data_IF_772166206477
#
_entry.id   IF_772166206477
#
_cell.length_a   1.000
_cell.length_b   1.000
_cell.length_c   1.000
_cell.angle_alpha   90.00
_cell.angle_beta   90.00
_cell.angle_gamma   90.00
#
_symmetry.space_group_name_H-M   'P 1'
#
loop_
_entity.id
_entity.type
_entity.pdbx_description
1 polymer ?
#
# COMPACT_ATOMS: atom_id res chain seq x y z
N UNK A 1 23.60 -3.22 27.90
CA UNK A 1 21.94 -2.62 28.66
C UNK A 1 21.45 -1.38 27.45
N UNK A 2 22.03 -0.77 26.66
CA UNK A 2 20.90 0.37 26.25
C UNK A 2 21.19 0.06 24.70
N UNK A 3 21.32 -1.49 24.34
CA UNK A 3 20.53 -1.60 23.18
C UNK A 3 18.77 -2.56 23.46
N UNK A 4 19.73 -3.28 24.78
CA UNK A 4 17.83 -3.98 25.66
C UNK A 4 16.53 -2.86 25.96
N UNK A 5 17.17 -1.30 26.15
CA UNK A 5 15.72 -0.48 26.52
C UNK A 5 15.11 0.06 25.45
N UNK A 6 16.83 0.52 23.83
CA UNK A 6 15.77 0.96 23.00
C UNK A 6 14.76 -0.71 22.03
N UNK A 7 15.55 -1.72 22.53
CA UNK A 7 14.37 -2.70 21.41
C UNK A 7 13.15 -2.99 22.69
N UNK A 8 13.19 -2.93 23.67
CA UNK A 8 11.65 -2.74 24.34
C UNK A 8 11.00 -1.27 23.55
N UNK A 9 11.54 0.04 23.87
CA UNK A 9 10.75 1.04 23.44
C UNK A 9 10.40 1.10 21.88
N UNK A 10 10.99 0.46 20.93
CA UNK A 10 10.75 0.16 19.64
C UNK A 10 9.44 -1.23 19.29
N UNK A 11 9.56 -1.99 20.31
CA UNK A 11 8.46 -3.37 20.16
C UNK A 11 7.45 -2.42 20.65
N UNK A 12 7.47 -2.06 22.15
CA UNK A 12 6.09 -0.96 22.28
C UNK A 12 5.57 0.20 22.00
N UNK A 13 6.33 0.67 20.51
CA UNK A 13 6.07 1.74 19.88
C UNK A 13 5.49 0.63 18.45
N UNK A 14 6.10 0.19 18.07
CA UNK A 14 5.08 -0.93 17.01
C UNK A 14 4.02 -1.11 17.22
N UNK A 15 3.94 -2.14 18.90
CA UNK A 15 2.71 -2.65 19.51
C UNK A 15 1.49 -1.32 19.44
N UNK A 16 1.99 0.18 19.62
CA UNK A 16 1.70 0.85 20.25
C UNK A 16 0.73 1.91 19.04
N UNK A 17 1.11 1.51 17.92
CA UNK A 17 1.37 2.17 16.55
C UNK A 17 0.71 1.42 15.97
N UNK A 18 0.49 0.21 15.80
CA UNK A 18 -0.32 -1.06 15.56
C UNK A 18 -1.72 -1.11 16.71
N UNK A 19 -1.57 -0.93 17.72
CA UNK A 19 -3.08 -1.36 18.40
C UNK A 19 -3.88 0.87 18.58
N UNK A 20 -3.10 1.82 18.37
CA UNK A 20 -3.75 2.81 17.81
C UNK A 20 -4.07 2.76 16.64
N UNK A 21 -3.89 2.03 15.85
CA UNK A 21 -4.19 1.51 14.24
C UNK A 21 -5.85 0.80 14.39
N UNK A 22 -5.41 -0.45 15.53
CA UNK A 22 -6.74 -1.43 16.19
C UNK A 22 -7.76 -0.92 16.51
N UNK A 23 -7.38 0.28 17.70
CA UNK A 23 -8.30 1.19 18.23
C UNK A 23 -9.01 1.92 17.42
N UNK A 24 -8.59 2.42 16.78
CA UNK A 24 -9.58 3.30 15.49
C UNK A 24 -10.48 2.41 14.81
N UNK A 25 -10.37 1.41 14.69
CA UNK A 25 -11.33 0.32 14.03
C UNK A 25 -12.39 -0.02 15.21
N UNK A 26 -12.87 0.16 16.26
CA UNK A 26 -13.59 -0.60 17.30
C UNK A 26 -14.79 0.63 17.54
N UNK A 27 -14.56 2.30 16.90
CA UNK A 27 -15.05 2.77 17.55
C UNK A 27 -16.50 3.13 16.46
N UNK A 28 -17.24 2.20 16.32
CA UNK A 28 -18.63 2.58 16.18
C UNK A 28 -19.48 1.08 16.00
N UNK A 29 -20.32 1.22 17.14
CA UNK A 29 -22.02 0.63 17.38
C UNK A 29 -22.59 0.53 18.65
N UNK A 30 -23.60 1.13 18.87
CA UNK A 30 -24.26 0.93 20.18
C UNK A 30 -25.63 0.63 19.69
N UNK A 31 -26.12 -0.49 19.55
CA UNK A 31 -27.45 -0.35 20.56
C UNK A 31 -27.96 -1.84 19.79
N UNK A 32 -28.35 -2.65 21.25
CA UNK A 32 -29.38 -4.08 21.52
C UNK A 32 -29.97 -4.60 20.37
N UNK A 33 -30.24 -5.62 20.69
CA UNK A 33 -31.52 -6.17 20.91
C UNK A 33 -31.05 -7.70 20.82
N UNK A 34 -32.52 -8.69 21.75
CA UNK A 34 -32.92 -9.51 22.14
C UNK A 34 -32.25 -11.23 21.93
N UNK A 35 -32.02 -11.88 22.54
CA UNK A 35 -32.66 -13.96 22.05
C UNK A 35 -33.94 -13.81 22.58
N UNK A 36 -34.67 -14.90 21.62
CA UNK A 36 -34.21 -16.18 22.01
C UNK A 36 -34.54 -17.31 20.43
N UNK A 37 -33.69 -18.68 20.65
CA UNK A 37 -34.21 -19.71 22.00
C UNK A 37 -33.90 -20.64 20.26
N UNK A 38 -33.60 -21.70 21.36
CA UNK A 38 -33.88 -23.54 20.77
C UNK A 38 -34.53 -24.07 20.09
N UNK A 39 -33.56 -24.73 19.34
CA UNK A 39 -33.77 -26.54 19.07
C UNK A 39 -34.97 -26.53 18.00
N UNK A 40 -34.08 -27.35 16.89
CA UNK A 40 -34.75 -29.21 17.45
C UNK A 40 -34.11 -29.53 15.59
N UNK A 41 -33.36 -30.86 16.15
CA UNK A 41 -32.97 -31.94 15.24
C UNK A 41 -34.00 -32.82 14.55
N UNK A 42 -33.74 -32.67 13.19
CA UNK A 42 -34.58 -33.93 12.77
C UNK A 42 -34.24 -34.43 11.45
N UNK A 43 -33.51 -35.83 11.10
CA UNK A 43 -34.12 -36.05 10.28
C UNK A 43 -32.77 -37.15 9.22
N UNK A 44 -32.62 -38.17 9.76
CA UNK A 44 -32.78 -39.84 8.95
C UNK A 44 -32.05 -40.08 7.44
N UNK A 45 -31.19 -40.85 7.68
CA UNK A 45 -30.62 -41.81 6.15
C UNK A 45 -31.54 -41.76 5.52
N UNK A 46 -30.71 -42.27 4.11
CA UNK A 46 -30.82 -42.91 3.15
C UNK A 46 -29.99 -42.92 2.32
N UNK A 47 -29.87 -44.66 1.52
CA UNK A 47 -28.65 -45.27 1.07
C UNK A 47 -28.79 -45.38 -0.21
N UNK A 48 -27.16 -45.11 -1.11
CA UNK A 48 -27.04 -46.50 -2.55
C UNK A 48 -27.55 -45.44 -3.66
N UNK A 49 -26.39 -45.15 -4.46
CA UNK A 49 -25.89 -45.76 -5.78
C UNK A 49 -25.00 -44.62 -6.27
N UNK A 50 -24.00 -45.19 -6.97
CA UNK A 50 -22.36 -45.14 -7.13
C UNK A 50 -22.91 -44.91 -8.90
N UNK A 51 -22.41 -43.82 -9.41
CA UNK A 51 -22.55 -43.86 -11.26
C UNK A 51 -21.87 -42.64 -11.32
N UNK A 52 -20.28 -43.27 -11.74
CA UNK A 52 -19.27 -42.71 -12.47
C UNK A 52 -19.82 -41.75 -13.26
N UNK A 53 -19.90 -40.32 -12.99
CA UNK A 53 -19.49 -39.38 -14.58
C UNK A 53 -18.54 -38.64 -14.17
N UNK A 54 -17.73 -38.22 -14.82
CA UNK A 54 -16.85 -37.24 -14.90
C UNK A 54 -17.15 -35.78 -14.20
N UNK A 55 -17.17 -35.52 -12.96
CA UNK A 55 -17.27 -34.22 -12.69
C UNK A 55 -16.21 -33.12 -12.96
N UNK A 56 -16.90 -32.40 -14.00
CA UNK A 56 -16.77 -31.06 -13.66
C UNK A 56 -16.59 -30.31 -13.03
N UNK A 57 -15.57 -29.42 -12.12
CA UNK A 57 -15.79 -28.94 -10.90
C UNK A 57 -16.97 -28.05 -11.09
N UNK A 58 -18.15 -28.01 -10.72
CA UNK A 58 -19.39 -26.90 -10.64
C UNK A 58 -18.58 -26.58 -9.52
N UNK A 59 -18.38 -25.10 -9.64
CA UNK A 59 -18.43 -23.97 -8.67
C UNK A 59 -20.00 -23.92 -7.62
N UNK A 60 -19.19 -24.62 -6.59
CA UNK A 60 -20.18 -24.55 -5.57
C UNK A 60 -20.65 -22.90 -4.76
N UNK A 61 -21.77 -22.26 -5.25
CA UNK A 61 -21.94 -21.08 -5.14
C UNK A 61 -22.28 -21.25 -3.73
N UNK A 62 -21.45 -20.70 -2.93
CA UNK A 62 -21.47 -21.05 -1.56
C UNK A 62 -22.27 -19.43 -1.03
N UNK A 63 -23.27 -19.87 -0.12
CA UNK A 63 -24.49 -18.64 0.40
C UNK A 63 -23.74 -17.36 0.46
N UNK A 64 -24.46 -16.52 0.27
CA UNK A 64 -23.40 -15.29 -0.13
C UNK A 64 -24.55 -13.54 0.19
N UNK A 65 -24.77 -13.86 1.27
CA UNK A 65 -25.61 -12.61 1.87
C UNK A 65 -24.59 -11.06 2.88
N UNK A 66 -24.89 -10.11 1.33
CA UNK A 66 -23.68 -9.08 2.07
C UNK A 66 -23.88 -9.15 3.21
N UNK A 67 -22.57 -8.64 3.97
CA UNK A 67 -21.88 -8.33 5.51
C UNK A 67 -20.75 -7.44 5.50
N UNK A 68 -20.93 -6.70 6.07
CA UNK A 68 -19.32 -5.74 6.78
C UNK A 68 -18.54 -7.24 7.12
N UNK A 69 -17.06 -6.33 6.17
CA UNK A 69 -15.98 -7.21 6.76
C UNK A 69 -15.52 -6.69 8.53
N UNK A 70 -15.63 -7.78 9.40
CA UNK A 70 -14.86 -7.35 10.90
C UNK A 70 -13.09 -6.88 10.57
N UNK A 71 -12.96 -6.23 9.86
CA UNK A 71 -11.38 -5.58 9.76
C UNK A 71 -10.91 -6.76 8.73
N UNK A 72 -9.56 -7.06 9.38
CA UNK A 72 -8.24 -8.17 9.17
C UNK A 72 -7.46 -7.39 7.92
N UNK A 73 -7.67 -6.50 7.16
CA UNK A 73 -6.94 -5.73 6.02
C UNK A 73 -5.52 -6.37 6.19
N UNK A 74 -4.80 -6.50 7.40
CA UNK A 74 -3.17 -6.83 6.88
C UNK A 74 -3.03 -8.43 6.90
N UNK A 75 -4.50 -9.43 6.59
CA UNK A 75 -4.31 -10.75 6.01
C UNK A 75 -4.85 -10.63 4.57
N UNK A 76 -5.37 -9.56 3.85
CA UNK A 76 -5.98 -9.46 2.17
C UNK A 76 -4.72 -8.88 1.60
N UNK A 77 -4.95 -9.37 -0.03
CA UNK A 77 -4.17 -8.50 -0.94
C UNK A 77 -5.62 -8.67 -1.63
N UNK A 78 -5.58 -7.26 -2.71
CA UNK A 78 -6.43 -6.46 -3.41
C UNK A 78 -5.51 -8.13 -4.76
N UNK A 79 -6.48 -8.22 -6.10
CA UNK A 79 -6.27 -8.37 -7.01
C UNK A 79 -6.88 -8.66 -8.24
N UNK A 80 -7.98 -7.83 -8.29
CA UNK A 80 -8.64 -6.84 -9.09
C UNK A 80 -9.25 -5.88 -8.53
N UNK A 81 -9.47 -4.63 -9.37
CA UNK A 81 -9.96 -3.51 -9.34
C UNK A 81 -10.84 -2.89 -10.28
N UNK A 82 -12.26 -2.62 -9.91
CA UNK A 82 -13.35 -2.36 -10.87
C UNK A 82 -14.25 -1.62 -10.20
N UNK A 83 -14.00 0.06 -10.44
CA UNK A 83 -14.86 1.33 -10.13
C UNK A 83 -15.35 1.06 -8.16
N UNK A 84 -14.02 0.73 -7.74
CA UNK A 84 -14.04 0.75 -6.39
C UNK A 84 -14.42 -0.19 -5.94
N UNK A 85 -14.62 -1.36 -6.68
CA UNK A 85 -14.65 -2.65 -5.77
C UNK A 85 -13.35 -3.41 -6.26
N UNK A 86 -13.37 -4.69 -5.22
CA UNK A 86 -12.53 -5.50 -5.51
C UNK A 86 -12.20 -6.85 -5.10
N UNK A 87 -11.98 -7.59 -5.53
CA UNK A 87 -11.32 -8.84 -5.24
C UNK A 87 -10.20 -9.10 -4.46
N UNK A 88 -10.41 -9.51 -3.45
CA UNK A 88 -9.14 -9.60 -2.59
C UNK A 88 -8.94 -11.35 -2.64
N UNK A 89 -7.63 -11.58 -2.03
CA UNK A 89 -7.11 -13.07 -1.53
C UNK A 89 -6.39 -12.82 -0.14
N UNK A 90 -7.32 -13.97 0.49
CA UNK A 90 -6.36 -13.92 2.04
C UNK A 90 -5.24 -14.61 1.48
N UNK A 91 -4.09 -13.52 2.79
CA UNK A 91 -2.56 -14.62 2.65
C UNK A 91 -2.48 -15.94 3.24
N UNK A 92 -3.07 -16.06 4.38
CA UNK A 92 -3.54 -17.33 5.18
C UNK A 92 -4.37 -18.89 4.24
N UNK A 93 -5.05 -18.38 4.20
CA UNK A 93 -6.78 -19.65 3.72
C UNK A 93 -6.11 -19.70 1.77
N UNK A 94 -5.69 -18.37 1.33
CA UNK A 94 -5.65 -18.34 -0.21
C UNK A 94 -7.25 -18.06 -0.50
N UNK A 95 -8.10 -18.24 0.19
CA UNK A 95 -9.57 -17.75 -0.78
C UNK A 95 -9.91 -16.12 -0.56
N UNK A 96 -10.84 -16.32 -1.69
CA UNK A 96 -11.01 -15.04 -2.36
C UNK A 96 -12.41 -14.46 -1.95
N UNK A 97 -12.25 -13.14 -1.99
CA UNK A 97 -13.96 -12.30 -1.77
C UNK A 97 -13.77 -11.24 -2.60
N UNK A 98 -15.27 -10.86 -3.05
CA UNK A 98 -15.57 -9.71 -3.80
C UNK A 98 -15.86 -8.56 -2.53
N UNK A 99 -15.81 -7.53 -2.82
CA UNK A 99 -15.93 -6.61 -1.44
C UNK A 99 -16.56 -5.24 -1.98
N UNK A 100 -17.60 -4.61 -2.18
CA UNK A 100 -17.71 -3.08 -2.86
C UNK A 100 -17.05 -1.57 -2.46
N UNK A 101 -17.08 -0.90 -2.74
CA UNK A 101 -16.33 0.39 -1.92
C UNK A 101 -16.55 0.62 -0.67
N UNK A 102 -18.00 -0.13 -0.17
CA UNK A 102 -18.27 0.26 0.78
C UNK A 102 -17.86 -0.93 2.00
N UNK A 103 -17.19 -1.37 1.47
CA UNK A 103 -16.21 -3.22 2.43
C UNK A 103 -17.31 -3.71 2.65
N UNK A 104 -18.68 -4.32 1.94
CA UNK A 104 -19.61 -5.14 1.95
C UNK A 104 -19.21 -6.12 1.15
N UNK A 105 -18.99 -7.65 1.79
CA UNK A 105 -18.63 -8.87 0.93
C UNK A 105 -19.69 -9.30 -0.17
N UNK A 106 -19.96 -9.26 -1.04
CA UNK A 106 -20.48 -9.54 -2.30
C UNK A 106 -20.20 -10.69 -2.64
N UNK A 107 -19.28 -11.94 -2.46
CA UNK A 107 -18.61 -12.87 -2.85
C UNK A 107 -17.77 -13.25 -2.18
N UNK A 108 -17.26 -14.88 -1.78
CA UNK A 108 -16.22 -15.79 -1.44
C UNK A 108 -16.11 -16.94 -1.85
N UNK A 109 -14.91 -17.56 -1.96
CA UNK A 109 -14.67 -18.89 -2.30
C UNK A 109 -13.39 -18.50 -3.37
N UNK A 110 -13.39 -19.55 -4.20
CA UNK A 110 -12.49 -19.35 -5.57
C UNK A 110 -12.14 -17.66 -6.29
N UNK A 111 -11.30 -17.50 -7.36
CA UNK A 111 -11.24 -16.13 -8.17
C UNK A 111 -12.05 -16.26 -9.24
N UNK A 112 -12.62 -17.63 -9.86
CA UNK A 112 -13.49 -17.47 -10.61
C UNK A 112 -15.42 -17.24 -10.14
N UNK A 113 -15.57 -17.59 -8.98
CA UNK A 113 -16.63 -17.23 -8.49
C UNK A 113 -16.90 -16.06 -7.91
N UNK A 114 -15.94 -15.21 -7.57
CA UNK A 114 -16.00 -13.77 -7.32
C UNK A 114 -15.46 -12.81 -8.48
N UNK A 115 -15.23 -12.91 -9.65
CA UNK A 115 -14.94 -12.42 -10.78
C UNK A 115 -16.72 -12.61 -11.64
N UNK A 116 -17.43 -14.25 -11.75
CA UNK A 116 -18.36 -13.96 -12.18
C UNK A 116 -18.98 -13.09 -11.41
N UNK A 117 -19.43 -12.55 -9.94
CA UNK A 117 -19.89 -11.77 -9.01
C UNK A 117 -19.84 -10.28 -9.33
N UNK A 118 -18.43 -10.25 -10.15
CA UNK A 118 -17.88 -8.68 -9.83
C UNK A 118 -18.42 -8.64 -11.20
N UNK A 119 -18.70 -9.30 -12.16
CA UNK A 119 -19.63 -9.13 -13.55
C UNK A 119 -21.03 -9.10 -13.51
N UNK A 120 -21.60 -9.58 -12.79
CA UNK A 120 -22.72 -9.43 -12.63
C UNK A 120 -23.39 -7.67 -12.01
N UNK A 121 -22.04 -7.60 -10.74
CA UNK A 121 -22.80 -6.44 -10.24
C UNK A 121 -22.03 -5.06 -10.78
N UNK A 122 -21.00 -4.65 -11.30
CA UNK A 122 -20.33 -4.12 -12.36
C UNK A 122 -19.57 -4.56 -13.69
N UNK A 123 -20.72 -4.62 -14.52
CA UNK A 123 -20.44 -4.72 -16.09
C UNK A 123 -19.13 -4.41 -16.82
N UNK A 124 -19.19 -2.83 -16.46
CA UNK A 124 -18.41 -1.37 -16.81
C UNK A 124 -17.00 -1.44 -16.19
N UNK A 125 -15.62 -0.80 -16.49
CA UNK A 125 -14.85 -0.89 -15.48
C UNK A 125 -14.32 0.68 -15.19
N UNK A 126 -15.11 1.67 -16.90
CA UNK A 126 -15.29 2.99 -16.54
C UNK A 126 -14.92 3.98 -16.01
N UNK A 127 -14.10 4.67 -15.88
CA UNK A 127 -14.09 6.21 -15.39
C UNK A 127 -14.28 7.26 -15.71
N UNK A 128 -14.73 8.05 -15.54
CA UNK A 128 -14.56 9.77 -16.33
C UNK A 128 -13.04 10.35 -16.58
N UNK A 129 -12.54 10.12 -15.53
CA UNK A 129 -11.03 10.89 -15.62
C UNK A 129 -9.96 10.20 -16.54
N UNK A 130 -9.04 11.31 -16.88
CA UNK A 130 -7.64 10.56 -17.77
C UNK A 130 -7.04 9.62 -17.08
N UNK A 131 -6.84 9.91 -15.63
CA UNK A 131 -5.66 9.04 -14.73
C UNK A 131 -6.31 8.77 -13.49
N UNK A 132 -5.50 7.43 -13.53
CA UNK A 132 -6.06 6.66 -11.85
C UNK A 132 -4.26 7.19 -10.98
N UNK A 133 -4.65 7.40 -10.09
CA UNK A 133 -3.63 7.85 -9.23
C UNK A 133 -3.98 6.50 -8.10
N UNK A 134 -2.75 5.81 -7.81
CA UNK A 134 -2.33 4.20 -7.18
C UNK A 134 -1.72 4.63 -5.81
N UNK A 135 -2.61 4.06 -4.57
CA UNK A 135 -1.95 4.29 -3.97
C UNK A 135 -1.60 3.12 -3.03
N UNK A 136 -0.18 3.20 -2.73
CA UNK A 136 0.62 2.25 -1.74
C UNK A 136 1.21 2.68 -0.49
N UNK A 137 0.51 1.58 0.68
CA UNK A 137 0.79 1.88 1.96
C UNK A 137 2.03 1.50 2.24
N UNK A 138 2.67 1.30 3.53
CA UNK A 138 4.20 1.21 4.13
C UNK A 138 3.87 -0.43 4.59
N UNK A 139 5.10 -0.98 4.95
CA UNK A 139 4.91 -1.89 6.10
C UNK A 139 3.93 -1.93 7.28
N UNK A 140 3.29 -3.41 7.74
CA UNK A 140 2.68 -3.38 9.00
C UNK A 140 1.42 -2.29 9.14
N UNK A 141 1.29 -1.60 7.64
CA UNK A 141 0.00 -0.36 7.60
C UNK A 141 -1.39 -1.28 6.20
N UNK A 142 -2.33 -0.68 6.23
CA UNK A 142 -3.26 -0.77 5.38
C UNK A 142 -3.73 0.60 4.74
N UNK A 143 -4.45 0.26 3.77
CA UNK A 143 -4.94 1.24 2.73
C UNK A 143 -5.48 2.45 3.60
N UNK A 144 -6.26 1.96 4.98
CA UNK A 144 -6.14 3.13 5.98
C UNK A 144 -5.18 4.18 6.36
N UNK A 145 -4.74 4.25 6.31
CA UNK A 145 -2.90 4.68 6.31
C UNK A 145 -3.04 6.11 5.00
N UNK A 146 -4.08 5.78 4.03
CA UNK A 146 -3.15 6.57 3.01
C UNK A 146 -4.92 7.42 2.63
N UNK A 147 -5.56 6.99 3.17
CA UNK A 147 -6.84 7.30 2.97
C UNK A 147 -7.02 9.76 3.27
N UNK A 148 -6.34 9.77 4.24
CA UNK A 148 -5.82 11.62 4.35
C UNK A 148 -5.41 12.19 2.56
N UNK A 149 -4.37 11.62 2.31
CA UNK A 149 -3.69 12.31 0.99
C UNK A 149 -4.62 11.84 -0.39
N UNK A 150 -5.20 10.39 -0.18
CA UNK A 150 -6.33 9.86 -1.59
C UNK A 150 -7.46 11.31 -1.18
N UNK A 151 -7.93 11.27 0.24
CA UNK A 151 -8.84 12.38 -0.15
C UNK A 151 -8.44 14.04 -0.44
N UNK A 152 -6.99 14.28 -0.20
CA UNK A 152 -6.72 15.75 -0.50
C UNK A 152 -6.50 15.62 -2.10
N UNK A 153 -5.90 14.48 -2.58
CA UNK A 153 -6.28 14.21 -4.15
C UNK A 153 -7.15 14.07 -5.00
N UNK A 154 -8.22 13.50 -4.20
CA UNK A 154 -9.64 13.54 -4.85
C UNK A 154 -10.46 15.13 -4.76
N UNK A 155 -10.02 15.44 -4.23
CA UNK A 155 -10.65 16.97 -4.18
C UNK A 155 -9.79 17.92 -4.37
N UNK A 156 -8.55 17.84 -5.38
CA UNK A 156 -7.85 19.12 -5.73
C UNK A 156 -7.72 18.73 -7.65
N UNK A 157 -7.49 17.40 -7.64
CA UNK A 157 -7.21 16.50 -8.73
C UNK A 157 -7.81 15.79 -9.57
N UNK A 158 -8.70 16.53 -11.07
CA UNK A 158 -9.36 15.24 -11.49
C UNK A 158 -8.89 13.41 -12.36
N UNK A 159 -8.78 13.11 -11.00
CA UNK A 159 -8.40 11.79 -11.45
C UNK A 159 -9.21 10.69 -10.32
N UNK A 160 -8.69 9.24 -10.96
CA UNK A 160 -9.56 8.27 -10.39
C UNK A 160 -8.63 7.72 -9.06
N UNK A 161 -8.65 8.38 -7.60
CA UNK A 161 -8.05 7.47 -7.07
C UNK A 161 -8.44 5.97 -6.57
N UNK A 162 -6.92 5.73 -6.47
CA UNK A 162 -7.42 3.62 -6.50
C UNK A 162 -5.96 3.69 -5.03
N UNK A 163 -6.95 2.95 -4.26
CA UNK A 163 -6.09 2.60 -2.87
C UNK A 163 -6.08 1.01 -3.14
N UNK A 164 -4.17 0.61 -3.43
CA UNK A 164 -4.12 -0.53 -3.69
C UNK A 164 -4.00 -1.25 -1.77
N UNK A 165 -4.54 -2.35 -1.52
CA UNK A 165 -4.84 -3.04 -0.10
C UNK A 165 -3.80 -4.32 -0.77
N UNK A 166 -3.09 -4.67 -0.17
CA UNK A 166 -1.50 -6.15 0.41
C UNK A 166 -1.03 -6.59 1.67
N UNK A 167 -1.03 -7.65 2.08
CA UNK A 167 -1.05 -8.30 3.55
C UNK A 167 0.54 -8.15 3.53
N UNK A 168 0.84 -6.93 3.77
CA UNK A 168 2.81 -6.22 3.59
C UNK A 168 3.34 -7.39 4.48
N UNK A 169 3.00 -7.55 5.78
CA UNK A 169 3.40 -8.85 6.57
C UNK A 169 3.43 -10.13 6.44
N UNK A 170 2.86 -10.09 4.88
CA UNK A 170 2.68 -11.76 4.94
C UNK A 170 2.93 -12.36 3.63
N UNK A 171 3.87 -11.93 2.63
CA UNK A 171 4.33 -12.07 1.43
C UNK A 171 5.47 -11.26 0.82
N UNK A 172 6.57 -11.70 0.21
CA UNK A 172 7.45 -10.96 -0.20
C UNK A 172 6.79 -9.69 -1.31
N UNK A 173 8.13 -8.73 -1.15
CA UNK A 173 7.89 -8.07 -2.55
C UNK A 173 7.46 -8.27 -3.90
N UNK A 174 8.33 -9.17 -4.42
CA UNK A 174 7.64 -10.01 -5.62
C UNK A 174 6.05 -10.21 -5.51
N UNK A 175 5.77 -10.83 -4.73
CA UNK A 175 4.21 -11.05 -4.64
C UNK A 175 3.54 -9.85 -4.54
N UNK A 176 3.32 -8.72 -3.46
CA UNK A 176 2.98 -7.62 -3.70
C UNK A 176 3.30 -6.63 -5.28
N UNK A 177 4.18 -7.50 -5.69
CA UNK A 177 4.22 -6.74 -6.81
C UNK A 177 3.57 -6.81 -8.01
N UNK A 178 3.47 -8.43 -8.48
CA UNK A 178 2.80 -9.37 -8.79
C UNK A 178 1.25 -8.76 -8.97
N UNK A 179 0.85 -9.17 -7.60
CA UNK A 179 -0.90 -8.58 -7.31
C UNK A 179 -1.05 -7.39 -7.61
N UNK A 180 0.41 -5.92 -7.35
CA UNK A 180 -0.13 -4.86 -8.51
C UNK A 180 -0.24 -4.74 -9.79
N UNK A 181 0.46 -5.65 -10.49
CA UNK A 181 0.51 -5.87 -11.86
C UNK A 181 -0.90 -5.94 -12.51
N UNK A 182 -1.40 -7.12 -11.13
CA UNK A 182 -3.43 -7.63 -11.89
C UNK A 182 -4.24 -6.17 -11.42
N UNK A 183 -4.18 -5.80 -10.03
CA UNK A 183 -4.92 -4.62 -10.04
C UNK A 183 -4.52 -3.63 -11.66
N UNK A 184 -3.18 -3.31 -11.79
CA UNK A 184 -3.48 -1.94 -13.29
C UNK A 184 -3.55 -2.98 -14.30
N UNK A 185 -3.74 -4.14 -14.64
CA UNK A 185 -4.24 -4.66 -15.56
C UNK A 185 -6.35 -4.70 -15.75
N UNK A 186 -6.41 -4.92 -14.09
CA UNK A 186 -7.78 -5.07 -14.49
C UNK A 186 -8.61 -3.24 -14.50
N UNK A 187 -7.44 -2.11 -14.88
CA UNK A 187 -7.96 -0.67 -14.82
C UNK A 187 -8.64 -0.84 -16.76
N UNK A 188 -9.15 0.31 -16.69
CA UNK A 188 -9.94 0.65 -18.08
C UNK A 188 -8.32 1.15 -18.70
N UNK A 189 -8.40 0.34 -20.09
CA UNK A 189 -7.12 0.74 -21.23
C UNK A 189 -7.38 2.20 -21.60
N UNK A 190 -6.06 2.71 -22.07
CA UNK A 190 -5.93 3.72 -22.30
C UNK A 190 -5.86 5.23 -20.88
N UNK A 191 -6.35 4.68 -19.95
CA UNK A 191 -6.14 6.21 -18.85
C UNK A 191 -4.43 5.68 -18.14
N UNK A 192 -3.72 6.88 -18.16
CA UNK A 192 -2.53 7.32 -17.31
C UNK A 192 -2.62 6.73 -16.20
N UNK A 193 -2.00 6.56 -15.51
CA UNK A 193 -1.34 5.99 -14.15
C UNK A 193 -0.69 7.05 -13.81
N UNK A 194 -0.36 6.79 -12.41
CA UNK A 194 0.19 7.51 -11.11
C UNK A 194 0.60 6.60 -10.14
N UNK A 195 1.80 6.64 -9.50
CA UNK A 195 2.00 6.33 -8.43
C UNK A 195 2.33 7.09 -7.22
N UNK A 196 1.71 6.65 -5.81
CA UNK A 196 2.19 7.16 -4.67
C UNK A 196 2.31 6.16 -3.91
N UNK A 197 3.41 6.20 -3.26
CA UNK A 197 4.07 4.97 -2.55
C UNK A 197 4.35 5.56 -1.63
N UNK A 198 3.88 4.95 -0.08
CA UNK A 198 4.75 5.04 1.68
C UNK A 198 5.23 4.33 1.75
N UNK A 199 7.17 4.31 2.23
CA UNK A 199 7.63 3.53 2.77
C UNK A 199 8.02 2.34 1.60
N UNK A 200 7.85 1.22 1.84
CA UNK A 200 7.76 -0.05 1.08
C UNK A 200 6.75 -0.07 0.35
N UNK A 201 6.02 0.66 0.12
CA UNK A 201 5.21 0.02 -1.11
C UNK A 201 5.85 1.25 -2.46
N UNK A 202 6.74 1.82 -1.90
CA UNK A 202 7.58 2.39 -3.31
C UNK A 202 8.33 1.28 -3.70
N UNK A 203 8.86 0.38 -2.66
CA UNK A 203 9.54 -0.62 -3.67
C UNK A 203 8.79 -1.75 -4.44
N UNK A 204 7.57 -1.97 -3.84
CA UNK A 204 6.39 -2.78 -4.44
C UNK A 204 6.45 -2.09 -6.01
N UNK A 205 6.41 -0.68 -6.08
CA UNK A 205 6.20 -0.30 -7.50
C UNK A 205 7.56 -0.10 -8.02
N UNK A 206 8.64 0.23 -7.99
CA UNK A 206 9.22 -0.18 -8.61
C UNK A 206 9.79 -1.86 -8.59
N UNK A 207 9.76 -2.55 -8.18
CA UNK A 207 9.70 -3.97 -8.67
C UNK A 207 8.75 -4.29 -9.91
N UNK A 208 6.89 -3.88 -9.53
CA UNK A 208 6.29 -3.97 -10.73
C UNK A 208 6.65 -3.12 -11.97
N UNK A 209 7.47 -1.91 -11.91
CA UNK A 209 7.79 -1.33 -13.03
C UNK A 209 8.94 -2.37 -13.64
N UNK A 210 9.98 -2.98 -12.85
CA UNK A 210 11.26 -3.86 -13.28
C UNK A 210 10.06 -5.15 -14.16
N UNK A 211 9.37 -5.54 -13.42
CA UNK A 211 8.45 -6.60 -14.29
C UNK A 211 8.34 -6.43 -15.14
N UNK A 212 7.55 -5.13 -15.89
CA UNK A 212 6.72 -4.67 -16.94
C UNK A 212 7.54 -4.68 -17.89
N UNK A 213 9.00 -4.23 -17.49
CA UNK A 213 10.18 -3.65 -18.23
C UNK A 213 10.46 -5.17 -19.03
N UNK A 214 10.71 -6.00 -17.91
CA UNK A 214 11.38 -7.38 -18.41
C UNK A 214 10.63 -8.29 -19.38
N UNK A 215 9.21 -7.57 -19.03
CA UNK A 215 7.96 -8.50 -20.12
C UNK A 215 7.66 -8.28 -21.03
N UNK A 216 8.09 -6.75 -21.22
CA UNK A 216 8.07 -5.81 -22.74
C UNK A 216 6.33 -5.37 -22.65
N UNK A 217 6.06 -5.45 -21.43
CA UNK A 217 4.56 -4.41 -21.31
C UNK A 217 4.51 -4.00 -21.52
N UNK A 218 4.74 -3.12 -23.31
CA UNK A 218 4.92 -1.77 -23.79
C UNK A 218 3.45 -1.04 -23.48
N UNK A 219 2.46 -1.85 -23.51
CA UNK A 219 0.91 -0.93 -23.51
C UNK A 219 0.73 -0.36 -21.62
N UNK A 220 1.21 -0.83 -21.42
CA UNK A 220 1.10 -0.81 -19.12
C UNK A 220 2.44 0.46 -19.14
N UNK A 221 3.82 0.38 -19.82
CA UNK A 221 4.49 1.25 -19.67
C UNK A 221 4.25 2.75 -20.25
N UNK A 222 3.84 2.73 -21.54
CA UNK A 222 3.14 3.97 -22.07
C UNK A 222 2.45 4.75 -21.07
N UNK A 223 1.86 4.15 -20.30
CA UNK A 223 0.70 4.65 -19.64
C UNK A 223 1.56 5.56 -18.42
N UNK A 224 2.72 5.06 -17.94
CA UNK A 224 2.81 5.69 -16.37
C UNK A 224 2.90 7.04 -17.06
N UNK A 225 2.64 7.70 -15.70
CA UNK A 225 2.46 9.36 -15.99
C UNK A 225 3.74 9.73 -14.57
N UNK A 226 3.31 9.64 -13.59
CA UNK A 226 4.43 10.01 -12.48
C UNK A 226 4.26 8.84 -11.57
N UNK A 227 5.86 9.12 -10.69
CA UNK A 227 5.66 8.14 -9.07
C UNK A 227 6.18 9.12 -8.39
N UNK A 228 5.80 9.58 -7.13
CA UNK A 228 5.76 10.46 -6.31
C UNK A 228 6.00 9.38 -4.67
N UNK A 229 7.47 9.43 -4.20
CA UNK A 229 7.82 8.34 -3.26
C UNK A 229 7.81 9.29 -1.82
N UNK A 230 6.74 8.66 -0.85
CA UNK A 230 6.93 9.12 0.57
C UNK A 230 7.70 8.51 1.45
N UNK A 231 9.05 9.15 1.88
CA UNK A 231 10.23 8.04 2.62
C UNK A 231 10.25 6.58 1.86
N UNK A 232 10.54 6.31 0.85
CA UNK A 232 10.98 5.28 0.16
C UNK A 232 12.69 4.93 0.70
N UNK A 233 13.21 3.55 0.79
CA UNK A 233 14.07 3.00 1.27
C UNK A 233 14.42 2.23 0.31
N UNK A 234 14.96 3.18 -0.78
CA UNK A 234 15.84 3.27 -2.03
C UNK A 234 17.05 2.80 -2.18
N UNK A 235 17.65 2.46 -0.95
CA UNK A 235 19.06 2.04 -0.57
C UNK A 235 19.01 0.70 0.26
N UNK A 236 17.54 0.24 0.02
CA UNK A 236 17.36 -0.34 1.58
C UNK A 236 17.01 0.32 2.74
N UNK A 237 16.99 -0.30 3.98
CA UNK A 237 16.19 0.42 5.53
C UNK A 237 17.58 -0.29 6.62
N UNK A 238 18.24 0.67 6.49
CA UNK A 238 19.27 -0.05 7.78
C UNK A 238 18.97 -0.34 9.29
N UNK A 239 17.69 0.09 9.21
CA UNK A 239 16.85 -0.41 10.87
C UNK A 239 16.09 -1.81 10.20
N UNK A 240 16.06 -1.88 9.22
CA UNK A 240 15.77 -3.41 8.85
C UNK A 240 16.55 -4.51 9.33
N UNK A 241 17.77 -4.26 8.49
CA UNK A 241 19.25 -4.47 8.65
C UNK A 241 19.56 -5.07 9.97
N UNK A 242 19.60 -4.05 11.07
CA UNK A 242 19.81 -4.22 12.11
C UNK A 242 18.68 -5.10 13.10
N UNK A 243 17.22 -4.55 13.03
CA UNK A 243 16.75 -5.61 13.66
C UNK A 243 16.65 -7.03 13.26
N UNK A 244 17.11 -7.03 11.84
CA UNK A 244 16.65 -8.45 11.04
C UNK A 244 17.57 -9.64 11.89
N UNK A 245 18.75 -8.84 12.51
CA UNK A 245 19.74 -9.52 13.40
C UNK A 245 18.75 -10.57 14.22
N UNK A 246 17.64 -9.75 14.77
CA UNK A 246 16.80 -10.69 15.73
C UNK A 246 16.09 -11.51 15.35
N UNK A 247 16.02 -12.59 15.46
CA UNK A 247 14.64 -13.83 14.91
C UNK A 247 14.06 -13.50 15.20
N UNK A 248 12.63 -12.32 16.03
CA UNK A 248 11.67 -11.84 16.01
C UNK A 248 11.26 -10.70 14.97
N UNK A 249 12.07 -10.41 14.73
CA UNK A 249 11.63 -9.15 13.60
C UNK A 249 10.94 -9.82 12.31
N UNK A 250 11.52 -11.32 11.61
CA UNK A 250 10.88 -12.00 10.76
C UNK A 250 9.31 -12.28 11.22
N UNK A 251 9.10 -12.23 12.41
CA UNK A 251 7.38 -12.90 12.94
C UNK A 251 6.91 -11.83 12.76
N UNK A 252 6.93 -10.51 13.09
CA UNK A 252 6.45 -9.34 12.95
C UNK A 252 6.12 -9.16 11.45
N UNK A 253 7.69 -8.78 10.46
CA UNK A 253 7.75 -8.02 9.14
C UNK A 253 7.37 -8.83 8.10
N UNK A 254 7.66 -10.40 8.31
CA UNK A 254 7.56 -10.89 7.27
C UNK A 254 8.56 -10.71 6.38
N UNK A 255 8.43 -12.01 5.01
CA UNK A 255 9.60 -11.34 4.43
C UNK A 255 10.06 -10.01 3.64
N UNK A 256 9.09 -9.26 3.33
CA UNK A 256 8.88 -8.15 3.08
C UNK A 256 10.33 -6.98 3.54
N UNK A 257 10.00 -7.72 4.91
CA UNK A 257 10.79 -6.49 5.97
C UNK A 257 11.98 -6.92 5.64
N UNK A 258 12.25 -8.62 5.73
CA UNK A 258 13.82 -9.42 5.54
C UNK A 258 13.99 -8.58 4.42
N UNK A 259 14.04 -8.86 3.21
CA UNK A 259 14.02 -8.19 1.53
C UNK A 259 14.40 -6.25 2.06
N UNK A 260 13.54 -5.66 2.23
CA UNK A 260 14.31 -4.55 3.08
C UNK A 260 15.89 -4.28 3.73
N UNK A 261 16.24 -4.90 4.01
CA UNK A 261 17.10 -4.93 5.26
C UNK A 261 18.23 -6.47 4.77
N UNK A 262 18.44 -7.45 5.41
CA UNK A 262 19.66 -8.40 4.99
C UNK A 262 19.05 -8.69 3.58
N UNK A 263 18.35 -8.73 3.09
CA UNK A 263 17.88 -9.64 1.31
C UNK A 263 18.15 -8.30 0.85
N UNK A 264 18.43 -7.06 0.70
CA UNK A 264 18.13 -5.85 0.54
C UNK A 264 19.11 -6.18 -1.20
N UNK A 265 20.74 -6.70 -0.77
CA UNK A 265 21.14 -6.76 -2.40
C UNK A 265 20.92 -7.64 -3.43
N UNK A 266 19.83 -8.90 -2.53
CA UNK A 266 19.24 -9.65 -3.41
C UNK A 266 17.87 -8.82 -4.21
N UNK A 267 17.25 -8.20 -3.75
CA UNK A 267 16.17 -7.69 -4.24
C UNK A 267 16.16 -6.37 -4.73
N UNK A 268 17.41 -5.47 -4.45
CA UNK A 268 17.53 -4.50 -5.91
C UNK A 268 18.22 -4.77 -7.13
N UNK A 269 18.43 -5.90 -7.13
CA UNK A 269 18.57 -6.35 -8.70
C UNK A 269 17.06 -6.15 -9.37
N UNK A 270 16.44 -6.29 -8.78
CA UNK A 270 14.73 -6.82 -9.62
C UNK A 270 14.23 -5.17 -9.60
N UNK A 271 14.64 -4.26 -8.86
CA UNK A 271 14.08 -3.36 -9.04
C UNK A 271 14.16 -2.09 -10.07
N UNK A 272 13.48 -1.15 -10.61
CA UNK A 272 13.90 -0.58 -11.52
C UNK A 272 13.39 0.94 -10.88
N UNK A 273 14.49 1.59 -11.90
CA UNK A 273 14.38 3.52 -11.90
C UNK A 273 12.90 3.36 -12.58
N UNK A 274 11.86 4.42 -12.17
CA UNK A 274 10.64 4.41 -12.99
C UNK A 274 11.05 5.42 -13.88
N UNK A 275 10.89 5.09 -15.41
CA UNK A 275 11.06 5.36 -16.56
C UNK A 275 10.23 6.36 -17.11
N UNK A 276 9.34 7.16 -15.90
CA UNK A 276 8.82 8.25 -16.21
C UNK A 276 9.17 9.51 -15.19
N UNK A 277 8.79 10.55 -14.66
CA UNK A 277 8.99 11.56 -14.40
C UNK A 277 8.35 11.16 -12.86
N UNK A 278 9.67 10.87 -11.91
CA UNK A 278 9.42 10.88 -10.56
C UNK A 278 9.84 11.64 -9.33
N UNK A 279 9.02 11.92 -8.08
CA UNK A 279 9.46 13.01 -7.09
C UNK A 279 9.57 11.81 -5.68
N UNK A 280 10.53 12.76 -4.67
CA UNK A 280 10.60 11.75 -3.59
C UNK A 280 10.94 12.78 -2.51
N UNK A 281 9.97 12.72 -1.80
CA UNK A 281 9.86 13.45 -0.33
C UNK A 281 10.45 12.65 1.15
N UNK A 282 11.43 13.00 1.29
CA UNK A 282 11.86 12.47 2.17
C UNK A 282 11.82 12.94 3.72
N UNK A 283 11.69 12.61 4.76
CA UNK A 283 11.56 13.11 6.32
C UNK A 283 13.02 13.91 6.62
N UNK A 284 12.76 14.65 7.35
CA UNK A 284 14.28 15.19 8.07
C UNK A 284 13.75 15.54 9.28
N UNK A 285 14.22 15.10 10.58
CA UNK A 285 13.67 15.02 11.65
C UNK A 285 15.17 16.29 12.21
N UNK A 286 14.94 17.44 13.39
CA UNK A 286 15.93 17.73 13.69
C UNK A 286 17.00 16.64 14.55
N UNK A 287 18.27 17.18 14.21
CA UNK A 287 19.31 16.16 14.68
C UNK A 287 19.83 15.57 16.00
N UNK A 288 18.81 16.35 16.94
CA UNK A 288 18.62 15.93 18.67
C UNK A 288 17.40 15.18 18.70
N UNK A 289 16.69 14.31 17.84
CA UNK A 289 15.78 13.59 17.24
C UNK A 289 16.21 12.85 16.24
N UNK A 290 16.91 11.77 16.75
CA UNK A 290 17.92 10.69 15.90
C UNK A 290 17.44 9.25 16.02
N UNK A 291 17.16 8.30 15.31
CA UNK A 291 17.24 7.18 15.39
C UNK A 291 19.08 6.00 15.12
N UNK A 292 19.62 6.02 16.53
CA UNK A 292 20.87 5.35 16.34
C UNK A 292 21.07 4.03 15.09
N UNK A 293 19.67 3.69 15.19
CA UNK A 293 20.00 2.44 13.39
C UNK A 293 19.79 2.63 12.62
N UNK A 294 19.60 4.10 11.87
CA UNK A 294 19.29 4.91 10.87
C UNK A 294 19.99 5.93 10.65
N UNK A 295 20.71 6.42 11.88
CA UNK A 295 21.53 8.06 11.09
C UNK A 295 20.97 8.82 12.10
N UNK A 296 21.77 9.59 11.89
CA UNK A 296 21.25 11.29 12.18
C UNK A 296 20.73 12.37 11.42
N UNK A 297 20.41 11.65 10.15
CA UNK A 297 19.18 12.37 9.31
C UNK A 297 18.24 11.55 8.60
N UNK A 298 17.17 11.40 9.03
CA UNK A 298 15.94 10.74 8.32
C UNK A 298 14.84 11.18 9.45
N UNK A 299 13.81 10.21 9.02
CA UNK A 299 13.03 10.38 9.52
C UNK A 299 12.39 9.17 10.52
N UNK A 300 13.34 9.19 11.25
CA UNK A 300 12.83 8.16 12.59
C UNK A 300 13.35 6.76 12.01
N UNK A 301 13.21 6.57 10.63
CA UNK A 301 12.79 4.95 10.03
C UNK A 301 14.31 5.04 8.96
N UNK A 302 13.68 5.95 8.23
CA UNK A 302 14.37 6.02 6.48
C UNK A 302 15.63 6.93 6.79
N UNK A 303 16.65 6.94 6.42
CA UNK A 303 18.00 8.24 6.53
C UNK A 303 17.46 8.76 4.85
N UNK A 304 17.77 10.00 4.90
CA UNK A 304 17.82 10.60 3.82
C UNK A 304 18.43 10.51 2.43
N UNK A 305 19.32 9.87 2.79
CA UNK A 305 20.37 9.20 1.71
C UNK A 305 19.93 7.72 1.28
N UNK A 306 19.07 7.29 2.74
CA UNK A 306 18.37 5.87 1.90
C UNK A 306 17.28 6.04 0.75
N UNK A 307 16.95 7.42 1.15
CA UNK A 307 15.62 7.88 0.83
C UNK A 307 16.00 8.20 -1.06
N UNK A 308 17.31 8.40 -1.11
CA UNK A 308 17.58 9.04 -2.60
C UNK A 308 17.47 7.91 -3.67
N UNK A 309 17.40 8.23 -4.96
CA UNK A 309 17.20 7.83 -5.78
C UNK A 309 17.98 8.65 -7.45
N UNK A 310 18.74 7.95 -8.27
CA UNK A 310 19.03 8.41 -9.29
C UNK A 310 18.04 8.91 -10.27
N UNK A 311 18.19 9.96 -10.83
CA UNK A 311 17.24 10.16 -11.78
C UNK A 311 15.96 11.35 -11.53
N UNK A 312 15.23 10.92 -10.16
CA UNK A 312 14.68 11.52 -9.83
C UNK A 312 14.44 13.17 -10.08
N UNK A 313 13.59 13.71 -10.76
CA UNK A 313 13.26 14.83 -10.70
C UNK A 313 13.10 16.05 -10.34
N UNK A 314 12.50 15.94 -8.77
CA UNK A 314 12.60 16.57 -7.81
C UNK A 314 12.84 15.62 -6.52
N UNK A 315 13.29 16.55 -5.65
CA UNK A 315 13.11 15.76 -3.71
C UNK A 315 13.05 17.06 -3.26
N UNK A 316 12.45 16.99 -2.07
CA UNK A 316 11.78 17.49 -1.00
C UNK A 316 12.02 17.01 0.43
N UNK A 317 12.80 17.56 0.87
CA UNK A 317 12.48 17.33 2.66
C UNK A 317 12.11 18.22 3.53
N UNK A 318 11.61 17.33 3.93
CA UNK A 318 10.02 18.20 5.23
C UNK A 318 10.40 17.46 6.77
N UNK A 319 10.21 18.32 7.73
CA UNK A 319 10.51 18.07 9.06
C UNK A 319 9.45 17.25 9.99
N UNK A 320 9.51 16.07 9.01
CA UNK A 320 8.29 14.99 9.61
C UNK A 320 8.96 13.81 9.76
N UNK A 321 8.24 12.66 10.69
CA UNK A 321 8.55 11.30 11.16
C UNK A 321 8.15 10.86 10.16
N UNK A 322 8.09 9.84 9.86
CA UNK A 322 8.23 8.86 8.47
C UNK A 322 6.51 8.26 8.49
N UNK A 323 6.01 7.65 9.65
CA UNK A 323 4.79 7.75 9.91
C UNK A 323 3.72 8.92 9.82
N UNK A 324 3.87 10.24 9.37
CA UNK A 324 3.01 11.29 9.22
C UNK A 324 3.44 11.69 8.12
N UNK A 325 4.26 11.45 7.23
CA UNK A 325 4.31 11.96 5.93
C UNK A 325 3.19 11.77 5.33
N UNK A 326 2.21 11.02 4.73
CA UNK A 326 0.92 10.92 4.09
C UNK A 326 -0.51 11.66 5.02
N UNK A 327 -0.21 12.09 6.29
CA UNK A 327 -1.04 12.97 6.66
C UNK A 327 -0.70 14.32 6.53
N UNK A 328 0.68 14.65 6.05
CA UNK A 328 1.30 16.23 6.36
C UNK A 328 0.37 17.18 5.43
N UNK A 329 0.02 18.26 5.87
CA UNK A 329 -1.05 18.87 4.28
C UNK A 329 0.44 19.64 3.71
N UNK A 330 1.47 19.56 3.99
CA UNK A 330 2.75 20.06 2.76
C UNK A 330 3.26 19.03 2.32
N UNK A 331 3.30 17.69 2.61
CA UNK A 331 3.42 16.62 1.70
C UNK A 331 2.63 16.41 0.76
N UNK A 332 0.90 16.62 1.07
CA UNK A 332 0.33 16.67 0.94
C UNK A 332 -0.11 17.22 -0.84
N UNK A 333 0.20 18.61 -0.35
CA UNK A 333 0.05 19.94 -1.54
C UNK A 333 0.97 19.93 -2.52
N UNK A 334 2.57 19.19 -2.28
CA UNK A 334 3.47 18.94 -2.44
C UNK A 334 3.30 17.64 -3.16
N UNK A 335 2.56 16.46 -3.09
CA UNK A 335 2.38 15.38 -4.14
C UNK A 335 1.03 15.70 -5.38
N UNK A 336 0.15 16.52 -4.70
CA UNK A 336 -0.98 16.91 -5.75
C UNK A 336 -0.04 17.69 -7.03
N UNK A 337 0.79 18.60 -6.07
CA UNK A 337 1.55 19.76 -7.91
C UNK A 337 2.18 18.72 -8.18
N UNK A 338 3.40 17.87 -7.55
CA UNK A 338 3.77 17.02 -8.50
C UNK A 338 3.53 16.19 -9.64
N UNK A 339 2.12 15.54 -9.10
CA UNK A 339 1.31 14.94 -10.06
C UNK A 339 0.74 15.81 -11.29
N UNK A 340 1.12 17.17 -11.62
CA UNK A 340 0.59 17.95 -12.09
C UNK A 340 2.14 18.22 -13.15
N UNK A 341 2.81 19.07 -12.33
CA UNK A 341 3.77 19.67 -12.74
C UNK A 341 5.29 19.01 -13.00
N UNK A 342 5.76 17.49 -12.23
CA UNK A 342 6.86 17.35 -12.08
C UNK A 342 7.58 17.93 -10.78
N UNK A 343 6.84 18.39 -10.29
CA UNK A 343 7.89 19.98 -9.26
C UNK A 343 7.06 19.61 -8.01
N UNK A 344 7.57 19.75 -6.63
CA UNK A 344 6.85 19.88 -5.43
C UNK A 344 6.77 20.92 -5.37
N UNK A 345 7.39 22.30 -5.77
CA UNK A 345 7.12 23.68 -5.51
C UNK A 345 6.87 24.47 -7.03
N UNK A 346 6.18 25.58 -6.96
CA UNK A 346 5.76 26.33 -8.16
C UNK A 346 6.84 27.27 -8.19
N UNK A 347 7.42 27.69 -9.20
CA UNK A 347 8.74 28.85 -9.69
C UNK A 347 8.72 30.11 -9.07
N UNK A 348 7.20 30.60 -8.35
CA UNK A 348 7.23 31.53 -7.65
C UNK A 348 7.84 31.23 -5.82
N UNK A 349 7.43 30.05 -5.76
CA UNK A 349 7.79 29.59 -4.31
C UNK A 349 9.54 29.40 -4.10
N UNK A 350 10.01 29.38 -5.37
CA UNK A 350 12.14 28.80 -5.64
C UNK A 350 12.15 30.21 -5.50
N UNK A 351 11.80 31.07 -6.41
CA UNK A 351 11.81 32.77 -6.36
C UNK A 351 12.12 33.13 -5.13
N UNK A 352 11.08 33.05 -4.15
CA UNK A 352 11.01 33.31 -3.14
C UNK A 352 11.76 32.72 -1.67
N UNK A 353 12.32 31.63 -2.01
CA UNK A 353 13.38 30.99 -0.94
C UNK A 353 14.74 31.16 -1.48
N UNK A 354 14.85 31.42 -2.65
CA UNK A 354 16.25 31.98 -3.03
C UNK A 354 16.48 33.42 -2.87
N UNK A 355 15.51 34.10 -2.85
CA UNK A 355 15.47 36.00 -2.74
C UNK A 355 15.94 35.82 -0.53
N UNK A 356 15.15 34.97 0.00
CA UNK A 356 15.05 34.78 2.02
C UNK A 356 16.72 33.82 1.85
N UNK A 357 17.39 32.76 1.07
CA UNK A 357 18.56 32.75 1.07
C UNK A 357 19.78 33.55 0.73
N UNK A 358 19.27 34.51 -0.11
CA UNK A 358 20.27 35.30 -0.20
C UNK A 358 20.43 36.55 0.25
N UNK A 359 18.99 36.83 0.66
CA UNK A 359 19.26 37.45 2.45
C UNK A 359 20.13 37.47 3.28
N UNK A 360 20.09 36.22 3.67
CA UNK A 360 20.73 35.77 5.01
C UNK A 360 22.62 35.70 4.30
N UNK A 361 23.20 35.80 3.20
CA UNK A 361 24.34 35.45 2.67
C UNK A 361 24.59 37.31 2.54
N UNK A 362 24.77 38.29 2.69
CA UNK A 362 24.39 39.53 2.53
C UNK A 362 24.36 40.42 3.68
N UNK A 363 24.37 39.73 4.79
CA UNK A 363 24.67 40.29 6.20
C UNK A 363 26.35 39.69 6.67
N UNK A 364 27.13 40.73 5.89
CA UNK A 364 28.13 39.79 7.16
C UNK A 364 29.43 41.42 6.60
#
# INVERSE_FOLDING_TARGET
MKMRQISLVWFSSLLALGTLSMAQDQSSESNDVDTPGTSSQQSVSNNTQVSNTEAGSRAVAMPNLPFPTLGGKQFWTDRRWRAGWRIQQNAVSGHFRLISPANLRFAWGNLSACEKSLNEHVPSSEFKASTAVILLHGLSRSTSSMVGLGKAIDREADCQVVYFEYASTRASIAHHAAALREVVSSLPKGKQICFVGHSMGNIVVRHAIADWQRTKDQQTLDRLGSVVMLGPPNQGASIARELGKLGLFKVITGDGGMELGPGWAGLEQHLAVPPCPFGIVAGRLPSYISNPLVGEEGDFVVGVEEARLEGAADFLEVPRMHSFLMDDPEVQRATIHFLHSHRFHSKQKEAEAETETGRVSNVD
#
